data_IF_742232693420
#
_entry.id   IF_742232693420
#
_cell.length_a   1.000
_cell.length_b   1.000
_cell.length_c   1.000
_cell.angle_alpha   90.00
_cell.angle_beta   90.00
_cell.angle_gamma   90.00
#
_symmetry.space_group_name_H-M   'P 1'
#
loop_
_entity.id
_entity.type
_entity.pdbx_description
1 polymer ?
#
# COMPACT_ATOMS: atom_id res chain seq x y z
N UNK A 1 -2.37 -4.65 -16.29
CA UNK A 1 -2.57 -5.96 -15.50
C UNK A 1 -2.03 -5.92 -14.12
N UNK A 2 -2.61 -6.78 -13.70
CA UNK A 2 -2.29 -6.62 -12.22
C UNK A 2 -0.66 -7.24 -11.56
N UNK A 3 0.27 -6.76 -11.08
CA UNK A 3 1.35 -7.27 -10.69
C UNK A 3 1.44 -7.64 -9.80
N UNK A 4 2.50 -8.88 -9.73
CA UNK A 4 2.66 -9.91 -8.61
C UNK A 4 3.89 -10.76 -8.87
N UNK A 5 4.08 -11.80 -7.74
CA UNK A 5 5.38 -12.49 -7.74
C UNK A 5 5.24 -13.31 -9.28
N UNK A 6 6.58 -14.20 -9.31
CA UNK A 6 6.55 -14.63 -11.07
C UNK A 6 6.56 -14.25 -11.75
N UNK A 7 5.52 -14.88 -12.88
CA UNK A 7 5.32 -14.43 -14.03
C UNK A 7 4.18 -12.54 -13.84
N UNK A 8 3.99 -12.06 -13.04
CA UNK A 8 3.48 -10.68 -12.78
C UNK A 8 4.61 -9.72 -12.45
N UNK A 9 5.64 -10.19 -12.43
CA UNK A 9 6.39 -8.90 -11.89
C UNK A 9 7.13 -8.62 -12.97
N UNK A 10 6.98 -7.19 -13.34
CA UNK A 10 7.44 -6.32 -14.97
C UNK A 10 8.52 -5.54 -13.56
N UNK A 11 9.36 -5.51 -12.46
CA UNK A 11 9.73 -4.32 -12.05
C UNK A 11 9.29 -3.26 -11.34
N UNK A 12 7.34 -3.09 -11.70
CA UNK A 12 7.00 -2.08 -11.35
C UNK A 12 6.97 -1.96 -9.98
N UNK A 13 7.28 -0.83 -8.82
CA UNK A 13 7.11 -1.08 -7.59
C UNK A 13 6.06 -0.46 -7.21
N UNK A 14 4.70 -0.70 -6.43
CA UNK A 14 3.86 0.01 -5.84
C UNK A 14 4.03 0.72 -4.60
N UNK A 15 4.11 1.44 -3.76
CA UNK A 15 4.06 2.34 -2.52
C UNK A 15 3.64 1.56 -0.99
N UNK A 16 2.51 1.75 -1.76
CA UNK A 16 1.13 1.08 -0.77
C UNK A 16 1.43 -0.19 -0.61
N UNK A 17 2.20 -1.48 -1.52
CA UNK A 17 2.14 -2.19 -1.02
C UNK A 17 2.88 -2.47 0.34
N UNK A 18 4.26 -2.01 0.52
CA UNK A 18 4.87 -1.64 1.36
C UNK A 18 4.28 -1.04 2.75
N UNK A 19 3.84 0.68 2.71
CA UNK A 19 2.90 1.34 3.38
C UNK A 19 1.91 0.08 3.79
N UNK A 20 1.00 -0.25 3.57
CA UNK A 20 -0.10 -0.96 3.80
C UNK A 20 0.65 -1.98 4.56
N UNK A 21 2.00 -2.56 4.32
CA UNK A 21 2.11 -4.20 4.86
C UNK A 21 2.83 -3.56 6.80
N UNK A 22 2.84 -2.32 7.31
CA UNK A 22 3.65 -1.60 7.94
C UNK A 22 2.54 -2.50 9.10
N UNK A 23 1.18 -3.00 9.40
CA UNK A 23 0.89 -3.62 10.61
C UNK A 23 1.18 -4.86 10.88
N UNK A 24 1.72 -5.49 9.84
CA UNK A 24 2.49 -6.82 9.93
C UNK A 24 3.48 -7.41 9.93
N UNK A 25 4.53 -6.81 9.51
CA UNK A 25 6.29 -6.74 9.22
C UNK A 25 6.74 -5.16 9.22
N UNK A 26 6.58 -3.79 11.05
CA UNK A 26 6.56 -3.45 10.81
C UNK A 26 8.18 -2.80 10.67
N UNK A 27 9.26 -4.08 11.40
CA UNK A 27 10.63 -4.14 11.08
C UNK A 27 11.04 -4.28 9.46
N UNK A 28 10.24 -4.89 8.69
CA UNK A 28 10.79 -4.58 7.28
C UNK A 28 10.39 -3.44 6.97
N UNK A 29 8.99 -3.31 6.70
CA UNK A 29 8.06 -2.59 5.48
C UNK A 29 8.84 -0.43 6.44
N UNK A 30 8.82 -0.56 7.63
CA UNK A 30 9.01 0.56 7.99
C UNK A 30 10.64 1.39 7.51
N UNK A 31 11.85 0.34 7.61
CA UNK A 31 12.90 0.63 7.13
C UNK A 31 12.65 0.47 5.46
N UNK A 32 11.93 -0.31 4.79
CA UNK A 32 11.97 -0.21 3.49
C UNK A 32 11.21 1.20 2.55
N UNK A 33 9.79 1.59 3.42
CA UNK A 33 9.49 2.88 3.17
C UNK A 33 9.94 4.06 3.25
N UNK A 34 11.28 4.05 4.52
CA UNK A 34 11.71 5.10 4.52
C UNK A 34 13.19 5.32 3.51
N UNK A 35 13.27 4.49 3.50
CA UNK A 35 14.51 4.51 2.82
C UNK A 35 14.32 4.15 0.80
N UNK A 36 13.00 3.94 0.72
CA UNK A 36 12.33 4.64 -0.89
C UNK A 36 12.05 6.15 -0.86
N UNK A 37 11.35 6.15 0.07
CA UNK A 37 11.39 8.11 -0.10
C UNK A 37 12.92 8.88 0.35
N UNK A 38 13.41 8.20 0.93
CA UNK A 38 15.02 8.71 0.93
C UNK A 38 15.82 8.86 -0.28
N UNK A 39 15.25 7.93 -0.81
CA UNK A 39 16.51 7.78 -2.01
C UNK A 39 15.61 7.89 -3.32
N UNK A 40 13.98 8.23 -3.78
CA UNK A 40 13.11 8.45 -4.47
C UNK A 40 12.47 9.31 -4.63
N UNK A 41 12.20 10.18 -3.32
CA UNK A 41 11.06 10.78 -3.28
C UNK A 41 10.96 11.97 -4.25
N UNK A 42 11.78 12.59 -4.68
CA UNK A 42 12.21 13.68 -5.70
C UNK A 42 11.70 13.45 -6.77
N UNK A 43 10.89 11.71 -7.14
CA UNK A 43 10.39 11.43 -8.20
C UNK A 43 8.87 11.05 -8.09
N UNK A 44 9.49 10.21 -6.24
CA UNK A 44 7.95 9.49 -6.39
C UNK A 44 7.17 9.97 -5.08
N UNK A 45 7.08 11.46 -5.12
CA UNK A 45 6.46 11.99 -3.49
C UNK A 45 6.16 13.26 -3.94
N UNK A 46 4.86 13.67 -3.65
CA UNK A 46 4.32 14.96 -4.11
C UNK A 46 3.37 15.29 -2.98
N UNK A 47 2.49 15.92 -3.41
CA UNK A 47 1.53 16.94 -2.73
C UNK A 47 0.72 16.18 -1.61
N UNK A 48 0.18 14.49 -2.39
CA UNK A 48 -0.55 13.77 -1.76
C UNK A 48 0.43 12.61 -0.79
N UNK A 49 1.33 12.49 -1.34
CA UNK A 49 2.35 11.81 -0.86
C UNK A 49 3.03 10.93 -1.71
N UNK A 50 3.00 9.15 -1.77
CA UNK A 50 3.11 8.59 -2.83
C UNK A 50 2.57 8.25 -4.27
N UNK A 51 2.81 8.47 -5.36
CA UNK A 51 2.38 8.40 -6.32
C UNK A 51 2.06 6.81 -6.54
N UNK A 52 1.14 6.07 -7.28
CA UNK A 52 0.82 5.11 -7.14
C UNK A 52 1.92 3.99 -7.72
N UNK A 53 2.66 4.23 -8.62
CA UNK A 53 3.83 3.46 -8.74
C UNK A 53 4.93 3.92 -9.21
N UNK A 54 6.07 3.13 -9.59
CA UNK A 54 7.07 3.27 -10.15
C UNK A 54 8.53 1.98 -11.19
N UNK A 55 8.98 2.00 -11.82
CA UNK A 55 9.76 1.19 -12.55
C UNK A 55 10.69 1.52 -12.80
N UNK A 56 12.00 1.84 -12.19
CA UNK A 56 13.37 2.26 -11.93
C UNK A 56 14.31 1.29 -13.07
N UNK A 57 13.82 0.55 -13.69
CA UNK A 57 13.93 -0.82 -15.08
C UNK A 57 13.60 -0.20 -16.17
N UNK A 58 12.87 0.34 -16.24
CA UNK A 58 12.06 1.01 -17.29
C UNK A 58 12.83 2.14 -17.82
N UNK A 59 13.46 2.31 -19.09
CA UNK A 59 14.06 3.03 -20.31
C UNK A 59 13.81 2.74 -21.22
N UNK A 60 12.93 2.36 -21.93
CA UNK A 60 12.19 2.30 -23.00
C UNK A 60 12.00 3.04 -23.85
N UNK A 61 12.64 3.66 -25.08
CA UNK A 61 12.46 5.17 -25.64
C UNK A 61 10.40 4.37 -26.44
N UNK A 62 9.55 4.32 -26.00
CA UNK A 62 8.23 4.06 -26.34
C UNK A 62 7.70 5.21 -25.70
N UNK A 63 6.16 5.14 -26.73
CA UNK A 63 5.20 6.17 -26.57
C UNK A 63 4.67 5.49 -25.11
N UNK A 64 4.52 7.13 -23.85
CA UNK A 64 3.93 6.65 -22.72
C UNK A 64 2.47 7.04 -22.54
N UNK A 65 1.69 6.00 -22.89
CA UNK A 65 0.07 6.28 -22.33
C UNK A 65 -0.23 7.17 -21.06
N UNK A 66 0.66 6.56 -19.93
CA UNK A 66 0.44 7.28 -18.64
C UNK A 66 1.67 7.05 -17.78
N UNK A 67 2.13 7.92 -16.79
CA UNK A 67 2.94 8.48 -16.40
C UNK A 67 4.06 8.98 -17.18
N UNK A 68 5.54 9.26 -16.28
CA UNK A 68 6.44 10.09 -17.44
C UNK A 68 7.83 9.21 -16.87
N UNK A 69 8.87 9.50 -18.23
CA UNK A 69 9.84 8.71 -18.24
C UNK A 69 10.78 9.85 -17.13
N UNK A 70 11.74 9.81 -16.47
CA UNK A 70 12.27 10.41 -15.63
C UNK A 70 13.96 9.96 -15.95
N UNK A 71 14.42 10.93 -16.58
CA UNK A 71 15.75 10.55 -16.88
C UNK A 71 17.27 9.90 -16.11
N UNK A 72 17.48 9.10 -16.55
CA UNK A 72 18.56 8.39 -15.06
C UNK A 72 17.86 7.84 -14.38
N UNK A 73 16.49 8.01 -14.47
CA UNK A 73 15.75 6.86 -12.99
C UNK A 73 14.89 5.83 -13.77
N UNK A 74 14.31 6.09 -14.86
CA UNK A 74 12.90 5.32 -15.18
C UNK A 74 11.72 5.34 -15.52
N UNK A 75 10.41 4.90 -15.47
CA UNK A 75 9.14 5.42 -15.27
C UNK A 75 8.72 5.53 -13.84
N UNK A 76 7.58 6.71 -13.42
CA UNK A 76 7.03 7.22 -12.55
C UNK A 76 5.46 7.49 -12.90
N UNK A 77 4.94 7.21 -12.47
CA UNK A 77 3.32 7.36 -11.88
C UNK A 77 3.21 8.59 -11.82
N UNK A 78 2.03 9.62 -12.37
CA UNK A 78 1.57 10.67 -12.17
C UNK A 78 0.56 10.72 -11.67
N UNK A 79 -0.25 9.29 -10.82
CA UNK A 79 -1.86 9.73 -10.37
C UNK A 79 -1.65 9.11 -9.07
N UNK A 80 -2.39 9.48 -8.47
CA UNK A 80 -3.29 9.40 -7.18
C UNK A 80 -4.34 7.94 -6.94
N UNK A 81 -4.21 7.03 -7.11
CA UNK A 81 -5.33 6.21 -7.04
C UNK A 81 -6.21 5.99 -5.38
N UNK A 82 -7.09 6.27 -5.50
CA UNK A 82 -8.09 6.11 -3.98
C UNK A 82 -7.85 4.90 -2.66
N UNK A 83 -8.22 3.87 -4.42
CA UNK A 83 -8.14 1.97 -4.10
C UNK A 83 -6.24 1.82 -3.04
N UNK A 84 -5.49 2.55 -3.09
CA UNK A 84 -4.07 2.44 -3.43
C UNK A 84 -3.71 3.72 -2.00
N UNK A 85 -4.24 5.35 -1.82
CA UNK A 85 -3.99 6.07 -0.94
C UNK A 85 -4.87 5.65 0.12
N UNK A 86 -5.78 4.64 0.19
CA UNK A 86 -6.52 4.71 1.62
C UNK A 86 -5.88 4.13 2.62
N UNK A 87 -5.87 2.76 1.64
CA UNK A 87 -4.62 1.56 2.52
C UNK A 87 -3.40 2.37 3.36
N UNK A 88 -2.54 2.94 2.49
CA UNK A 88 -1.53 3.80 2.82
C UNK A 88 -1.35 4.45 4.58
N UNK A 89 -2.84 5.53 4.23
CA UNK A 89 -3.69 5.88 5.28
C UNK A 89 -4.02 5.51 6.88
N UNK A 90 -4.75 4.36 6.01
CA UNK A 90 -5.50 3.70 7.33
C UNK A 90 -4.74 2.00 7.61
N UNK A 91 -3.91 1.70 7.24
CA UNK A 91 -2.79 1.15 7.80
C UNK A 91 -1.66 1.44 8.66
N UNK A 92 -1.20 2.64 8.40
CA UNK A 92 -0.58 3.66 9.54
C UNK A 92 -1.12 3.86 10.17
N UNK A 93 -2.49 4.11 10.18
CA UNK A 93 -3.16 4.69 11.95
C UNK A 93 -3.33 3.12 11.89
N UNK A 94 -3.55 2.02 11.79
CA UNK A 94 -4.00 0.84 12.40
C UNK A 94 -2.72 0.15 13.24
N UNK A 95 -1.69 0.61 12.37
CA UNK A 95 -0.26 0.33 13.32
C UNK A 95 0.38 1.06 14.67
N UNK A 96 -0.44 2.59 14.37
CA UNK A 96 -0.56 3.38 15.55
C UNK A 96 -1.14 3.42 16.91
N UNK A 97 -2.34 3.29 16.54
CA UNK A 97 -3.79 3.05 17.22
C UNK A 97 -4.78 2.29 17.29
N UNK A 98 -4.43 1.22 16.24
CA UNK A 98 -5.83 0.01 15.75
C UNK A 98 -6.98 0.92 15.39
N UNK A 99 -7.15 1.96 15.06
CA UNK A 99 -8.39 2.88 14.98
C UNK A 99 -9.39 2.25 13.65
N UNK A 100 -9.18 1.69 12.53
CA UNK A 100 -9.99 1.22 11.81
C UNK A 100 -10.44 0.07 12.28
N UNK A 101 -9.41 -0.83 12.43
CA UNK A 101 -9.71 -2.12 13.40
C UNK A 101 -10.70 -2.38 14.61
N UNK A 102 -10.46 -1.06 15.43
CA UNK A 102 -11.14 -0.92 17.00
C UNK A 102 -12.66 -0.41 16.55
N UNK A 103 -12.90 0.35 15.74
CA UNK A 103 -13.89 0.44 14.82
C UNK A 103 -14.96 -0.51 14.60
N UNK A 104 -14.55 -0.95 13.62
CA UNK A 104 -14.71 -2.60 12.62
C UNK A 104 -14.79 -3.85 13.89
N UNK A 105 -14.35 -3.67 14.71
CA UNK A 105 -14.32 -4.86 15.75
C UNK A 105 -15.62 -4.50 16.87
N UNK A 106 -16.51 -3.23 17.01
CA UNK A 106 -17.40 -2.71 17.26
C UNK A 106 -18.45 -3.32 16.76
N UNK A 107 -18.86 -2.84 15.89
CA UNK A 107 -19.59 -2.98 14.75
C UNK A 107 -20.75 -4.34 14.32
N UNK A 108 -22.23 -4.63 15.41
CA UNK A 108 -22.48 -5.82 15.61
C UNK A 108 -22.66 -6.14 14.37
N UNK A 109 -23.01 -5.50 13.04
CA UNK A 109 -23.36 -6.40 11.86
C UNK A 109 -22.46 -7.18 11.43
N UNK A 110 -21.02 -6.56 10.90
CA UNK A 110 -19.84 -6.46 10.91
C UNK A 110 -19.60 -8.28 11.84
N UNK A 111 -19.43 -8.11 13.49
CA UNK A 111 -19.19 -9.27 13.87
C UNK A 111 -20.93 -10.34 13.51
N UNK A 112 -21.81 -9.97 13.41
CA UNK A 112 -22.73 -11.16 13.34
C UNK A 112 -22.35 -11.95 11.87
N UNK A 113 -22.01 -10.77 11.06
CA UNK A 113 -21.73 -11.54 9.67
C UNK A 113 -20.76 -12.83 9.77
N UNK A 114 -19.57 -12.38 10.70
CA UNK A 114 -18.23 -12.85 10.64
C UNK A 114 -18.95 -14.40 11.73
N UNK A 115 -19.45 -14.15 12.62
CA UNK A 115 -19.93 -15.28 13.40
C UNK A 115 -20.78 -16.09 12.52
N UNK A 116 -22.00 -15.60 11.78
CA UNK A 116 -22.53 -16.64 10.41
C UNK A 116 -21.79 -17.06 9.78
N UNK A 117 -20.70 -16.46 9.00
CA UNK A 117 -19.52 -17.11 8.37
C UNK A 117 -18.30 -18.35 9.05
N UNK A 118 -18.94 -18.49 9.92
CA UNK A 118 -18.24 -19.50 10.90
C UNK A 118 -16.44 -18.99 11.69
N UNK A 119 -16.56 -17.89 11.34
CA UNK A 119 -15.12 -17.00 12.04
C UNK A 119 -15.90 -17.46 13.85
N UNK A 120 -14.61 -17.32 14.26
CA UNK A 120 -14.37 -17.29 15.93
C UNK A 120 -12.75 -17.06 16.38
N UNK A 121 -12.69 -16.79 17.99
CA UNK A 121 -11.45 -16.48 18.62
C UNK A 121 -11.58 -14.62 17.68
N UNK A 122 -10.12 -14.49 18.86
CA UNK A 122 -9.56 -12.68 18.84
C UNK A 122 -10.80 -12.20 18.71
N UNK A 123 -11.07 -10.92 17.82
CA UNK A 123 -12.04 -9.86 17.93
C UNK A 123 -13.41 -10.29 18.35
N UNK A 124 -13.69 -11.51 17.95
CA UNK A 124 -14.81 -12.30 18.61
C UNK A 124 -14.94 -12.57 19.92
N UNK A 125 -14.20 -13.11 20.69
CA UNK A 125 -14.29 -13.68 21.62
C UNK A 125 -14.00 -12.64 22.89
N UNK A 126 -13.05 -11.27 22.79
CA UNK A 126 -12.95 -10.55 23.71
C UNK A 126 -13.70 -9.73 23.86
N UNK A 127 -14.59 -9.33 23.53
CA UNK A 127 -16.07 -8.11 23.44
C UNK A 127 -17.15 -8.79 24.30
N UNK A 128 -17.38 -9.48 25.21
CA UNK A 128 -18.27 -10.23 26.35
C UNK A 128 -17.80 -9.59 27.92
#
# INVERSE_FOLDING_TARGET
>A
AARGTDTHDDCTLAPTATVASIPFAPELAIPAVLEMHRRFGQYIYSDYGFFDAFNSSFHFDVPLSHGRAVAGFGWVDVDYLGIDQGPICAMIENQRTALVWRIMKKNPHLRLGLERAGFSGGWLTAAQ
#
